data_IF_365188376182
#
_entry.id   IF_365188376182
#
_cell.length_a   1.000
_cell.length_b   1.000
_cell.length_c   1.000
_cell.angle_alpha   90.00
_cell.angle_beta   90.00
_cell.angle_gamma   90.00
#
_symmetry.space_group_name_H-M   'P 1'
#
loop_
_entity.id
_entity.type
_entity.pdbx_description
1 polymer ?
#
# COMPACT_ATOMS: atom_id res chain seq x y z
N UNK A 1 -4.13 -35.84 9.44
CA UNK A 1 -5.03 -34.72 9.10
C UNK A 1 -4.49 -33.34 8.56
N UNK A 2 -4.32 -33.89 7.04
CA UNK A 2 -3.76 -32.74 5.97
C UNK A 2 -4.70 -31.03 6.42
N UNK A 3 -3.26 -30.37 6.42
CA UNK A 3 -3.91 -29.24 6.91
C UNK A 3 -4.35 -28.49 5.15
N UNK A 4 -5.59 -28.52 5.09
CA UNK A 4 -5.61 -27.57 3.40
C UNK A 4 -4.72 -26.62 3.48
N UNK A 5 -4.89 -26.10 2.45
CA UNK A 5 -3.40 -25.50 1.35
C UNK A 5 -4.12 -23.78 2.33
N UNK A 6 -3.84 -22.70 2.95
CA UNK A 6 -3.86 -21.96 2.84
C UNK A 6 -4.19 -20.83 1.71
N UNK A 7 -5.58 -20.94 1.27
CA UNK A 7 -5.79 -20.20 -0.31
C UNK A 7 -4.58 -19.96 -1.10
N UNK A 8 -4.53 -20.52 -2.46
CA UNK A 8 -3.42 -20.43 -2.87
C UNK A 8 -3.17 -19.18 -3.89
N UNK A 9 -3.12 -17.88 -3.22
CA UNK A 9 -2.96 -16.42 -3.60
C UNK A 9 -1.15 -16.24 -3.16
N UNK A 10 -0.77 -15.75 -4.47
CA UNK A 10 1.02 -15.64 -4.63
C UNK A 10 1.34 -15.05 -3.28
N UNK A 11 2.26 -15.10 -2.75
CA UNK A 11 2.85 -14.06 -2.16
C UNK A 11 3.04 -12.53 -2.17
N UNK A 12 3.62 -12.53 -3.66
CA UNK A 12 3.75 -11.35 -3.67
C UNK A 12 2.26 -10.12 -4.25
N UNK A 13 1.29 -10.91 -4.00
CA UNK A 13 -0.10 -10.32 -3.74
C UNK A 13 -0.51 -9.80 -2.74
N UNK A 14 0.23 -10.67 -1.46
CA UNK A 14 -0.24 -10.71 -0.27
C UNK A 14 0.79 -9.52 0.24
N UNK A 15 2.15 -9.36 -0.08
CA UNK A 15 3.10 -8.24 0.05
C UNK A 15 2.19 -7.16 -0.44
N UNK A 16 1.56 -6.82 -1.54
CA UNK A 16 0.90 -5.17 -2.32
C UNK A 16 -0.06 -5.69 -0.96
N UNK A 17 -1.14 -6.14 -0.82
CA UNK A 17 -2.21 -6.34 0.41
C UNK A 17 -1.83 -5.17 1.57
N UNK A 18 -1.07 -6.12 2.07
CA UNK A 18 -0.63 -5.75 3.54
C UNK A 18 -0.03 -4.31 3.20
N UNK A 19 1.15 -4.07 2.08
CA UNK A 19 1.55 -2.87 1.53
C UNK A 19 0.18 -1.35 1.81
N UNK A 20 -0.57 -1.68 1.12
CA UNK A 20 -1.74 -0.91 1.06
C UNK A 20 -2.67 -0.46 2.23
N UNK A 21 -2.28 -1.64 2.51
CA UNK A 21 -3.57 -1.28 4.00
C UNK A 21 -2.67 -0.88 4.75
N UNK A 22 -1.88 -0.90 5.36
CA UNK A 22 -0.89 -0.60 6.05
C UNK A 22 -0.21 1.30 5.35
N UNK A 23 -0.10 1.58 4.36
CA UNK A 23 -0.15 2.54 3.43
C UNK A 23 -1.23 3.77 3.85
N UNK A 24 -2.32 3.11 3.68
CA UNK A 24 -3.55 4.08 3.55
C UNK A 24 -3.93 4.39 4.95
N UNK A 25 -3.87 3.20 6.05
CA UNK A 25 -3.67 3.66 7.75
C UNK A 25 -2.97 4.62 7.91
N UNK A 26 -1.52 5.13 8.06
CA UNK A 26 -0.85 5.49 7.93
C UNK A 26 -1.05 7.34 7.69
N UNK A 27 -1.42 7.17 5.91
CA UNK A 27 -1.67 8.20 5.50
C UNK A 27 -3.07 8.92 5.91
N UNK A 28 -3.91 8.10 6.39
CA UNK A 28 -4.80 8.97 6.87
C UNK A 28 -5.47 9.15 8.29
N UNK A 29 -3.95 8.46 8.90
CA UNK A 29 -3.76 9.30 10.42
C UNK A 29 -2.87 10.58 10.50
N UNK A 30 -2.16 10.73 9.05
CA UNK A 30 -1.68 11.82 9.01
C UNK A 30 -2.17 12.70 8.40
N UNK A 31 -3.30 12.77 7.67
CA UNK A 31 -4.33 13.52 7.26
C UNK A 31 -4.89 13.98 9.00
N UNK A 32 -5.55 13.38 9.33
CA UNK A 32 -6.54 13.60 10.46
C UNK A 32 -5.51 14.61 11.46
N UNK A 33 -4.13 14.28 12.12
CA UNK A 33 -3.64 15.09 12.61
C UNK A 33 -3.41 16.22 12.05
N UNK A 34 -3.02 16.61 10.73
CA UNK A 34 -2.83 17.74 10.06
C UNK A 34 -3.89 18.50 9.91
N UNK A 35 -5.47 18.24 9.86
CA UNK A 35 -6.50 18.91 10.21
C UNK A 35 -6.60 19.15 11.33
N UNK A 36 -5.86 18.41 12.30
CA UNK A 36 -5.83 19.07 13.89
C UNK A 36 -4.89 19.98 14.41
N UNK A 37 -4.01 20.01 13.55
CA UNK A 37 -2.98 21.13 13.48
C UNK A 37 -1.55 20.73 14.24
N UNK A 38 -1.49 19.71 14.31
CA UNK A 38 -0.72 18.58 14.79
C UNK A 38 0.49 18.18 13.69
N UNK A 39 0.91 19.81 13.25
CA UNK A 39 2.09 19.45 11.92
C UNK A 39 3.23 18.15 11.97
N UNK A 40 3.88 18.26 12.98
CA UNK A 40 5.16 17.38 13.20
C UNK A 40 4.39 15.62 13.30
N UNK A 41 3.33 15.59 14.00
CA UNK A 41 2.89 14.56 14.25
C UNK A 41 1.88 13.70 12.70
N UNK A 42 1.25 14.39 12.03
CA UNK A 42 1.55 14.44 10.87
C UNK A 42 2.40 14.08 9.68
N UNK A 43 3.48 14.58 10.03
CA UNK A 43 4.90 14.08 9.15
C UNK A 43 5.70 12.50 9.54
N UNK A 44 5.41 12.30 10.94
CA UNK A 44 5.53 11.33 11.32
C UNK A 44 4.42 10.25 10.86
N UNK A 45 3.87 10.27 10.20
CA UNK A 45 2.41 9.13 10.06
C UNK A 45 2.52 9.50 8.52
N UNK A 46 2.99 10.82 7.74
CA UNK A 46 3.34 10.69 6.69
C UNK A 46 4.41 10.02 5.72
N UNK A 47 5.49 10.25 6.22
CA UNK A 47 6.85 9.40 6.33
C UNK A 47 6.58 7.66 6.68
N UNK A 48 5.98 7.46 7.17
CA UNK A 48 5.40 5.88 7.89
C UNK A 48 5.05 5.31 6.09
N UNK A 49 3.62 6.25 5.85
CA UNK A 49 2.63 5.76 5.16
C UNK A 49 3.58 5.73 3.70
N UNK A 50 4.67 6.59 3.40
CA UNK A 50 5.11 6.49 2.17
C UNK A 50 6.15 5.03 2.43
N UNK A 51 6.34 5.08 3.39
CA UNK A 51 7.70 3.53 3.28
C UNK A 51 7.30 2.66 3.15
N UNK A 52 5.56 2.22 3.27
CA UNK A 52 4.49 1.26 3.16
C UNK A 52 4.56 1.69 1.41
N UNK A 53 4.29 2.62 0.92
CA UNK A 53 3.40 2.84 -0.60
C UNK A 53 4.93 2.37 -1.25
N UNK A 54 6.07 3.00 -0.89
CA UNK A 54 6.90 2.19 -1.67
C UNK A 54 7.08 1.02 -2.05
N UNK A 55 7.08 0.15 -0.89
CA UNK A 55 7.29 -1.45 -0.71
C UNK A 55 5.94 -1.89 -1.70
N UNK A 56 5.16 -1.65 -1.37
CA UNK A 56 3.84 -2.16 -2.49
C UNK A 56 3.78 -1.83 -3.73
N UNK A 57 4.52 -0.61 -4.16
CA UNK A 57 4.80 -0.11 -5.67
C UNK A 57 6.03 -1.13 -6.58
N UNK A 58 6.84 -1.36 -5.44
CA UNK A 58 7.94 -2.39 -5.73
C UNK A 58 7.81 -3.48 -6.26
N UNK A 59 6.85 -3.91 -5.81
CA UNK A 59 6.57 -5.42 -6.73
C UNK A 59 6.26 -5.38 -7.93
N UNK A 60 6.16 -6.61 -8.44
CA UNK A 60 6.49 -6.75 -10.26
C UNK A 60 4.82 -7.83 -10.53
N UNK A 61 4.00 -6.49 -10.68
CA UNK A 61 2.70 -7.34 -10.81
C UNK A 61 2.44 -7.06 -12.28
N UNK A 62 3.49 -6.73 -13.07
CA UNK A 62 3.38 -7.14 -14.63
C UNK A 62 3.59 -7.68 -15.29
N UNK A 63 3.93 -8.85 -15.01
CA UNK A 63 4.82 -10.03 -15.21
C UNK A 63 3.97 -10.71 -16.42
N UNK A 64 4.51 -11.36 -17.52
CA UNK A 64 3.75 -12.33 -18.35
C UNK A 64 2.98 -13.22 -17.81
N UNK A 65 4.01 -13.80 -16.46
CA UNK A 65 2.95 -15.02 -15.61
C UNK A 65 1.73 -14.48 -14.72
N UNK A 66 1.58 -13.06 -14.38
CA UNK A 66 0.88 -12.96 -13.52
C UNK A 66 -0.32 -11.96 -14.06
N UNK A 67 -1.11 -12.67 -14.73
CA UNK A 67 -2.49 -12.75 -14.75
C UNK A 67 -3.81 -13.70 -14.35
N UNK A 68 -5.19 -12.84 -14.36
CA UNK A 68 -6.13 -13.22 -13.66
C UNK A 68 -6.34 -12.09 -12.68
N UNK A 69 -7.86 -12.68 -12.08
CA UNK A 69 -8.16 -10.99 -11.21
C UNK A 69 -7.43 -10.88 -9.77
N UNK A 70 -6.57 -11.59 -9.14
CA UNK A 70 -6.19 -11.37 -7.98
C UNK A 70 -4.74 -10.06 -8.55
N UNK A 71 -4.20 -10.67 -9.54
CA UNK A 71 -2.87 -9.98 -10.28
C UNK A 71 -4.01 -8.19 -10.51
N UNK A 72 -4.95 -8.36 -11.13
CA UNK A 72 -5.68 -7.09 -11.59
C UNK A 72 -5.94 -5.94 -10.28
N UNK A 73 -6.59 -6.83 -9.40
CA UNK A 73 -6.82 -6.24 -8.40
C UNK A 73 -5.33 -5.89 -7.89
N UNK A 74 -4.44 -6.09 -7.44
CA UNK A 74 -2.75 -5.84 -6.60
C UNK A 74 -2.59 -4.40 -7.90
N UNK A 75 -2.75 -4.30 -9.33
CA UNK A 75 -1.92 -3.52 -10.19
C UNK A 75 -3.08 -2.33 -10.17
N UNK A 76 -4.13 -2.68 -9.55
CA UNK A 76 -5.46 -1.09 -9.33
C UNK A 76 -4.90 -0.48 -7.95
N UNK A 77 -4.24 -1.33 -7.02
CA UNK A 77 -4.05 -1.50 -5.85
C UNK A 77 -2.52 -0.22 -5.84
N UNK A 78 -1.74 -0.57 -6.60
CA UNK A 78 -0.40 -0.46 -7.25
C UNK A 78 -0.80 0.96 -7.69
N UNK A 79 -1.57 1.40 -8.61
CA UNK A 79 -1.89 2.60 -9.05
C UNK A 79 -2.24 3.82 -7.86
N UNK A 80 -3.71 3.32 -6.84
CA UNK A 80 -3.60 4.28 -6.23
C UNK A 80 -2.76 4.54 -5.27
N UNK A 81 -2.00 3.15 -5.02
CA UNK A 81 -0.18 3.98 -4.16
C UNK A 81 0.46 4.68 -4.99
N UNK A 82 0.39 4.59 -6.29
CA UNK A 82 1.22 5.77 -6.93
C UNK A 82 0.61 7.10 -6.68
N UNK A 83 -0.89 6.96 -6.83
CA UNK A 83 -1.56 8.65 -6.58
C UNK A 83 -0.98 8.89 -5.91
N UNK A 84 -1.42 8.48 -4.65
CA UNK A 84 -1.22 8.38 -3.51
C UNK A 84 0.38 8.78 -2.79
N UNK A 85 1.04 8.72 -3.53
CA UNK A 85 2.40 8.87 -2.95
C UNK A 85 2.84 10.12 -3.35
N UNK A 86 2.42 10.59 -4.87
CA UNK A 86 2.52 11.82 -5.31
C UNK A 86 1.62 13.06 -4.36
N UNK A 87 1.01 12.72 -3.95
CA UNK A 87 -0.17 13.27 -3.20
C UNK A 87 0.17 13.42 -2.00
N UNK A 88 0.70 12.87 -0.93
CA UNK A 88 1.57 12.84 0.34
C UNK A 88 3.09 13.70 0.14
N UNK A 89 3.53 13.32 -0.93
CA UNK A 89 4.97 13.96 -1.10
C UNK A 89 4.51 15.23 -1.16
N UNK A 90 3.22 16.10 -1.76
CA UNK A 90 2.96 17.22 -1.94
C UNK A 90 3.08 18.20 -0.54
N UNK A 91 2.29 17.35 0.69
CA UNK A 91 2.14 17.67 1.82
C UNK A 91 3.28 17.66 2.70
N UNK A 92 4.75 17.06 2.38
CA UNK A 92 5.49 17.06 3.19
C UNK A 92 6.56 18.19 3.14
#
# INVERSE_FOLDING_TARGET
MEREPENGEPAEIKIIKEAYEKAFMFVNKGLNTDELGQKEEAKNYYKQGIGHLLRGISIAAAEPGHTGPAWEAARQMQQKMKETLQNVRTRL
#
